data_IF_359815269365
#
_entry.id   IF_359815269365
#
_cell.length_a   1.000
_cell.length_b   1.000
_cell.length_c   1.000
_cell.angle_alpha   90.00
_cell.angle_beta   90.00
_cell.angle_gamma   90.00
#
_symmetry.space_group_name_H-M   'P 1'
#
loop_
_entity.id
_entity.type
_entity.pdbx_description
1 polymer ?
#
# COMPACT_ATOMS: atom_id res chain seq x y z
N UNK A 1 33.33 -10.24 5.80
CA UNK A 1 32.93 -9.44 4.86
C UNK A 1 32.78 -10.08 3.83
N UNK A 2 31.44 -10.68 3.21
CA UNK A 2 30.80 -11.54 2.38
C UNK A 2 30.13 -10.59 1.38
N UNK A 3 30.45 -10.89 -0.26
CA UNK A 3 30.68 -10.66 -0.94
C UNK A 3 28.62 -10.60 -1.39
N UNK A 4 28.10 -9.21 -1.40
CA UNK A 4 26.63 -9.64 -2.14
C UNK A 4 26.44 -9.37 -3.07
N UNK A 5 26.71 -10.48 -4.01
CA UNK A 5 26.46 -10.65 -5.57
C UNK A 5 25.26 -10.75 -5.83
N UNK A 6 25.49 -9.99 -6.73
CA UNK A 6 24.49 -9.01 -7.91
C UNK A 6 23.96 -10.40 -8.58
N UNK A 7 22.79 -10.53 -7.51
CA UNK A 7 21.61 -11.29 -8.66
C UNK A 7 20.26 -10.85 -8.07
N UNK A 8 19.69 -10.49 -9.32
CA UNK A 8 18.43 -10.07 -9.31
C UNK A 8 17.42 -10.85 -9.20
N UNK A 9 17.70 -10.75 -7.49
CA UNK A 9 16.60 -12.29 -6.47
C UNK A 9 15.18 -10.91 -6.72
N UNK A 10 14.44 -11.82 -7.81
CA UNK A 10 12.85 -11.14 -7.65
C UNK A 10 12.94 -11.75 -6.40
N UNK A 11 11.69 -10.15 -6.10
CA UNK A 11 11.27 -9.82 -4.64
C UNK A 11 10.06 -11.29 -4.47
N UNK A 12 10.36 -11.84 -3.32
CA UNK A 12 9.31 -12.96 -3.12
C UNK A 12 8.30 -12.49 -2.45
N UNK A 13 7.07 -12.85 -2.60
CA UNK A 13 6.00 -12.34 -1.60
C UNK A 13 5.99 -11.63 -0.74
N UNK A 14 6.57 -12.34 0.08
CA UNK A 14 6.76 -11.35 1.71
C UNK A 14 7.11 -10.13 1.72
N UNK A 15 8.30 -9.81 0.88
CA UNK A 15 8.80 -8.75 0.32
C UNK A 15 7.99 -7.75 -0.59
N UNK A 16 7.76 -8.20 -1.31
CA UNK A 16 6.49 -7.33 -1.32
C UNK A 16 4.99 -6.86 -0.85
N UNK A 17 4.62 -7.77 -0.40
CA UNK A 17 3.70 -7.60 0.79
C UNK A 17 4.50 -6.65 2.21
N UNK A 18 5.37 -6.34 2.34
CA UNK A 18 6.52 -5.67 2.88
C UNK A 18 6.70 -4.44 2.97
N UNK A 19 7.24 -4.37 1.68
CA UNK A 19 7.32 -3.12 0.67
C UNK A 19 5.91 -2.30 0.19
N UNK A 20 4.91 -3.01 -0.15
CA UNK A 20 3.37 -1.97 -0.12
C UNK A 20 2.93 -1.46 0.97
N UNK A 21 2.87 -2.69 2.18
CA UNK A 21 2.27 -1.96 3.86
C UNK A 21 3.28 -0.93 4.17
N UNK A 22 4.32 -1.18 4.02
CA UNK A 22 5.09 -0.12 4.61
C UNK A 22 5.17 1.42 3.72
N UNK A 23 5.34 1.34 2.47
CA UNK A 23 4.92 2.37 1.82
C UNK A 23 3.38 3.18 2.22
N UNK A 24 2.58 2.09 2.37
CA UNK A 24 1.28 2.52 2.53
C UNK A 24 1.16 3.36 4.24
N UNK A 25 1.73 2.66 5.30
CA UNK A 25 1.39 3.44 6.26
C UNK A 25 2.44 4.31 7.09
N UNK A 26 3.86 4.48 6.21
CA UNK A 26 4.60 5.52 6.50
C UNK A 26 4.19 6.68 5.57
N UNK A 27 3.77 6.64 4.64
CA UNK A 27 4.07 7.41 3.49
C UNK A 27 2.43 8.29 3.63
N UNK A 28 1.22 7.35 3.95
CA UNK A 28 -0.22 7.92 4.18
C UNK A 28 -0.96 8.03 5.33
N UNK A 29 -0.67 6.84 6.55
CA UNK A 29 -1.00 7.24 7.09
C UNK A 29 -0.76 8.02 9.07
N UNK A 30 0.43 7.83 8.61
CA UNK A 30 1.31 8.51 9.87
C UNK A 30 2.08 10.39 9.01
N UNK A 31 1.64 10.14 8.26
CA UNK A 31 1.83 11.19 7.64
C UNK A 31 0.35 12.50 7.76
N UNK A 32 -0.31 11.70 7.64
CA UNK A 32 -1.90 12.34 7.90
C UNK A 32 -2.94 12.30 9.22
N UNK A 33 -2.25 11.42 9.75
CA UNK A 33 -3.11 11.03 11.14
C UNK A 33 -3.65 12.06 12.06
N UNK A 34 -2.59 13.03 12.42
CA UNK A 34 -2.53 13.90 13.12
C UNK A 34 -3.56 14.80 12.81
N UNK A 35 -3.76 15.21 11.18
CA UNK A 35 -4.52 16.63 10.35
C UNK A 35 -5.75 15.84 10.78
N UNK A 36 -6.28 14.33 10.40
CA UNK A 36 -7.26 13.70 10.29
C UNK A 36 -8.10 13.62 11.59
N UNK A 37 -7.52 13.59 12.85
CA UNK A 37 -7.96 13.44 14.13
C UNK A 37 -8.20 15.05 14.17
N UNK A 38 -7.46 15.56 13.86
CA UNK A 38 -7.65 17.28 14.32
C UNK A 38 -9.05 17.84 13.83
N UNK A 39 -9.43 17.40 12.33
CA UNK A 39 -10.73 17.48 11.85
C UNK A 39 -12.06 16.79 12.53
N UNK A 40 -11.91 15.44 11.95
CA UNK A 40 -12.47 14.18 12.23
C UNK A 40 -13.02 13.90 14.14
N UNK A 41 -12.06 14.58 14.90
CA UNK A 41 -12.28 14.23 16.82
C UNK A 41 -12.19 12.40 16.72
N UNK A 42 -13.32 12.38 17.63
CA UNK A 42 -14.08 10.93 17.72
C UNK A 42 -14.32 9.94 16.49
N UNK A 43 -14.54 10.99 15.75
CA UNK A 43 -14.80 9.94 14.61
C UNK A 43 -13.80 9.48 13.14
N UNK A 44 -13.11 10.02 13.90
CA UNK A 44 -11.52 9.30 12.85
C UNK A 44 -11.64 8.17 12.76
N UNK A 45 -11.43 7.05 13.49
CA UNK A 45 -12.03 5.88 13.27
C UNK A 45 -13.09 5.20 12.45
N UNK A 46 -14.00 6.20 12.02
CA UNK A 46 -15.31 5.64 11.56
C UNK A 46 -14.78 6.30 9.76
N UNK A 47 -14.22 7.23 10.02
CA UNK A 47 -13.82 7.46 8.44
C UNK A 47 -12.64 6.88 7.78
N UNK A 48 -11.35 6.29 8.64
CA UNK A 48 -10.89 5.67 8.10
C UNK A 48 -11.19 4.11 8.09
N UNK A 49 -12.89 3.39 8.98
CA UNK A 49 -13.39 2.79 8.39
C UNK A 49 -13.86 2.59 6.56
N UNK A 50 -14.51 3.63 6.73
CA UNK A 50 -15.32 4.25 5.27
C UNK A 50 -13.66 4.12 4.16
N UNK A 51 -12.80 5.04 4.76
CA UNK A 51 -11.90 5.14 3.74
C UNK A 51 -11.12 3.75 3.60
N UNK A 52 -11.10 2.65 4.53
CA UNK A 52 -10.93 1.46 4.06
C UNK A 52 -11.93 0.28 3.21
N UNK A 53 -12.94 0.67 3.29
CA UNK A 53 -13.94 0.27 2.25
C UNK A 53 -13.44 0.64 0.64
N UNK A 54 -13.71 1.73 0.70
CA UNK A 54 -13.05 2.13 -0.83
C UNK A 54 -12.11 2.01 -1.03
N UNK A 55 -11.10 2.20 -0.24
CA UNK A 55 -10.00 1.28 -0.86
C UNK A 55 -9.76 -0.14 -1.16
N UNK A 56 -10.59 -1.07 -0.43
CA UNK A 56 -10.81 -2.23 -0.98
C UNK A 56 -11.42 -2.84 -2.33
N UNK A 57 -12.35 -1.88 -2.70
CA UNK A 57 -13.25 -1.91 -3.83
C UNK A 57 -12.07 -0.97 -5.21
N UNK A 58 -11.37 -0.39 -4.58
CA UNK A 58 -9.65 -0.10 -5.90
C UNK A 58 -9.16 -0.94 -5.73
N UNK A 59 -8.79 -1.11 -4.20
CA UNK A 59 -7.70 -2.87 -4.36
C UNK A 59 -8.42 -4.03 -5.46
N UNK A 60 -9.06 -4.52 -5.40
CA UNK A 60 -9.92 -5.54 -6.16
C UNK A 60 -10.11 -5.03 -7.76
N UNK A 61 -10.53 -3.59 -7.88
CA UNK A 61 -10.14 -3.08 -9.24
C UNK A 61 -8.93 -3.43 -10.07
N UNK A 62 -7.84 -3.27 -9.23
CA UNK A 62 -6.75 -3.07 -9.27
C UNK A 62 -5.73 -4.65 -9.17
N UNK A 63 -5.99 -5.62 -8.49
CA UNK A 63 -6.30 -7.02 -8.91
C UNK A 63 -6.46 -7.28 -9.79
N UNK A 64 -7.81 -6.58 -10.40
CA UNK A 64 -8.02 -7.23 -11.76
C UNK A 64 -7.66 -6.93 -13.06
N UNK A 65 -6.95 -5.80 -12.85
CA UNK A 65 -6.35 -4.85 -13.72
C UNK A 65 -4.91 -5.46 -13.67
N UNK A 66 -4.24 -6.09 -12.89
CA UNK A 66 -3.31 -6.37 -12.67
C UNK A 66 -2.87 -8.12 -12.96
N UNK A 67 -4.29 -8.30 -13.12
CA UNK A 67 -3.80 -9.88 -13.75
C UNK A 67 -4.55 -9.46 -15.49
N UNK A 68 -4.88 -8.93 -15.88
CA UNK A 68 -5.12 -8.52 -17.23
C UNK A 68 -3.55 -7.63 -17.88
N UNK A 69 -2.75 -6.92 -17.21
CA UNK A 69 -1.67 -5.93 -17.82
C UNK A 69 -0.48 -6.91 -17.09
N UNK A 70 0.21 -7.93 -17.40
CA UNK A 70 1.54 -8.11 -16.70
C UNK A 70 2.02 -7.52 -17.21
N UNK A 71 2.21 -6.09 -17.32
CA UNK A 71 3.85 -4.77 -17.13
C UNK A 71 4.34 -4.63 -15.92
N UNK A 72 5.79 -4.82 -15.70
CA UNK A 72 6.54 -4.43 -14.85
C UNK A 72 6.65 -3.40 -14.32
N UNK A 73 5.54 -2.16 -14.19
CA UNK A 73 5.18 -1.19 -13.05
C UNK A 73 3.86 -0.90 -14.01
N UNK A 74 3.26 -1.08 -12.84
CA UNK A 74 1.19 -0.91 -13.47
C UNK A 74 1.36 0.54 -13.40
N UNK A 75 1.82 1.02 -14.22
CA UNK A 75 1.44 2.31 -14.97
C UNK A 75 0.90 2.66 -16.04
N UNK A 76 -0.54 1.95 -16.00
CA UNK A 76 -1.76 3.19 -16.68
C UNK A 76 -2.49 4.08 -15.85
#
# INVERSE_FOLDING_TARGET
>A
MKQQSNQQDALGLPELIAMGVGGMIGGGIFSVLGMAVGIAGRAAPLAFGIGSLVAFAAGYSYIKLALCFHSDGASF
#
